data_IF_581134854169
#
_entry.id   IF_581134854169
#
_cell.length_a   1.000
_cell.length_b   1.000
_cell.length_c   1.000
_cell.angle_alpha   90.00
_cell.angle_beta   90.00
_cell.angle_gamma   90.00
#
_symmetry.space_group_name_H-M   'P 1'
#
loop_
_entity.id
_entity.type
_entity.pdbx_description
1 polymer ?
#
# COMPACT_ATOMS: atom_id res chain seq x y z
N UNK A 1 -12.00 -27.82 -8.38
CA UNK A 1 -13.51 -27.06 -8.72
C UNK A 1 -12.15 -25.40 -8.73
N UNK A 2 -12.14 -24.85 -10.02
CA UNK A 2 -11.62 -23.53 -10.20
C UNK A 2 -12.18 -22.63 -10.42
N UNK A 3 -11.89 -21.87 -8.83
CA UNK A 3 -12.69 -20.80 -8.82
C UNK A 3 -12.09 -19.51 -9.44
N UNK A 4 -12.38 -19.45 -10.56
CA UNK A 4 -12.34 -17.98 -11.29
C UNK A 4 -13.04 -16.68 -10.56
N UNK A 5 -11.78 -16.16 -9.20
CA UNK A 5 -12.16 -14.67 -9.19
C UNK A 5 -11.80 -14.08 -10.63
N UNK A 6 -13.06 -13.42 -10.61
CA UNK A 6 -12.54 -12.21 -11.50
C UNK A 6 -11.72 -11.04 -11.12
N UNK A 7 -10.95 -10.63 -11.39
CA UNK A 7 -9.61 -9.83 -10.33
C UNK A 7 -10.04 -8.35 -10.80
N UNK A 8 -10.96 -8.18 -9.66
CA UNK A 8 -11.25 -7.00 -9.53
C UNK A 8 -10.36 -5.64 -8.88
N UNK A 9 -9.50 -5.02 -9.66
CA UNK A 9 -9.03 -4.13 -9.14
C UNK A 9 -9.42 -2.34 -9.21
N UNK A 10 -9.25 -2.12 -8.26
CA UNK A 10 -9.81 -0.50 -7.35
C UNK A 10 -8.80 0.33 -7.48
N UNK A 11 -8.75 1.53 -7.78
CA UNK A 11 -7.89 2.08 -7.64
C UNK A 11 -8.39 3.76 -7.77
N UNK A 12 -7.88 4.14 -6.25
CA UNK A 12 -8.77 5.61 -5.62
C UNK A 12 -7.53 6.87 -5.00
N UNK A 13 -7.61 7.95 -5.76
CA UNK A 13 -6.76 8.69 -5.83
C UNK A 13 -7.29 10.01 -4.98
N UNK A 14 -7.41 10.35 -3.94
CA UNK A 14 -8.35 11.42 -3.00
C UNK A 14 -6.88 12.18 -2.35
N UNK A 15 -7.08 13.69 -3.11
CA UNK A 15 -6.27 14.83 -2.29
C UNK A 15 -7.37 15.65 -1.85
N UNK A 16 -7.17 15.97 -0.02
CA UNK A 16 -7.32 16.06 0.74
C UNK A 16 -6.48 17.62 1.35
N UNK A 17 -6.92 18.14 2.21
CA UNK A 17 -6.19 19.70 2.74
C UNK A 17 -4.59 19.73 3.15
N UNK A 18 -4.20 18.68 3.22
CA UNK A 18 -2.86 18.81 3.71
C UNK A 18 -2.33 17.24 3.63
N UNK A 19 -2.74 16.46 2.51
CA UNK A 19 -2.71 14.75 1.90
C UNK A 19 -2.96 14.78 0.73
N UNK A 20 -2.45 13.45 0.44
CA UNK A 20 -2.42 12.95 -0.74
C UNK A 20 -3.02 11.35 -0.19
N UNK A 21 -3.70 10.92 -0.52
CA UNK A 21 -4.20 9.84 -0.72
C UNK A 21 -4.02 8.40 -1.26
N UNK A 22 -3.61 7.50 -1.77
CA UNK A 22 -3.14 6.75 -2.84
C UNK A 22 -3.81 5.41 -2.16
N UNK A 23 -4.99 4.84 -2.70
CA UNK A 23 -5.49 3.35 -2.07
C UNK A 23 -5.88 2.39 -3.70
N UNK A 24 -5.18 1.27 -3.15
CA UNK A 24 -6.00 0.30 -4.06
C UNK A 24 -6.47 -1.08 -3.32
N UNK A 25 -6.89 -1.43 -3.89
CA UNK A 25 -7.49 -2.45 -3.73
C UNK A 25 -7.84 -3.91 -4.51
N UNK A 26 -7.67 -5.22 -3.93
CA UNK A 26 -8.00 -6.20 -4.71
C UNK A 26 -9.13 -7.21 -4.09
N UNK A 27 -9.56 -7.67 -4.94
CA UNK A 27 -10.56 -9.02 -4.47
C UNK A 27 -9.69 -10.20 -4.25
N UNK A 28 -8.21 -10.48 -4.66
CA UNK A 28 -7.75 -11.74 -4.33
C UNK A 28 -7.36 -11.33 -2.96
N UNK A 29 -7.47 -13.20 -2.33
CA UNK A 29 -7.56 -12.68 -1.13
C UNK A 29 -6.07 -12.92 -0.19
N UNK A 30 -5.58 -12.17 -0.63
CA UNK A 30 -4.46 -11.24 -0.35
C UNK A 30 -3.00 -11.31 0.55
N UNK A 31 -2.43 -10.86 1.51
CA UNK A 31 -1.33 -10.86 1.89
C UNK A 31 -2.40 -11.42 3.42
N UNK A 32 -1.62 -12.83 4.00
CA UNK A 32 -1.60 -13.49 5.77
C UNK A 32 -1.01 -11.90 6.66
N UNK A 33 -1.52 -12.25 7.62
CA UNK A 33 -1.04 -11.16 8.67
C UNK A 33 0.45 -11.48 8.66
N UNK A 34 0.89 -12.76 8.37
CA UNK A 34 2.59 -12.26 8.74
C UNK A 34 3.06 -11.98 7.37
N UNK A 35 2.82 -12.21 6.21
CA UNK A 35 2.94 -11.44 5.15
C UNK A 35 2.84 -10.00 5.35
N UNK A 36 1.60 -9.36 5.88
CA UNK A 36 1.58 -7.75 5.89
C UNK A 36 2.94 -7.64 7.18
N UNK A 37 2.95 -8.33 8.28
CA UNK A 37 3.95 -7.80 9.30
C UNK A 37 5.52 -7.67 8.62
N UNK A 38 5.80 -8.75 8.08
CA UNK A 38 7.21 -8.89 6.84
C UNK A 38 7.48 -7.51 6.06
N UNK A 39 6.33 -7.36 5.30
CA UNK A 39 6.63 -5.85 4.70
C UNK A 39 6.82 -5.01 5.35
N UNK A 40 6.08 -4.60 6.53
CA UNK A 40 5.67 -3.39 7.09
C UNK A 40 7.76 -3.72 8.33
N UNK A 41 7.56 -4.86 8.24
CA UNK A 41 9.00 -4.88 9.55
C UNK A 41 10.52 -4.12 8.22
N UNK A 42 10.26 -4.79 7.11
CA UNK A 42 11.46 -4.51 6.43
C UNK A 42 11.24 -2.87 5.68
N UNK A 43 10.58 -1.77 5.99
CA UNK A 43 10.51 -0.75 5.21
C UNK A 43 11.74 0.15 5.74
N UNK A 44 11.99 0.16 6.69
CA UNK A 44 13.98 0.01 6.86
C UNK A 44 15.09 -0.33 6.09
N UNK A 45 14.47 -1.74 6.00
CA UNK A 45 15.46 -2.64 5.29
C UNK A 45 16.29 -2.39 3.68
N UNK A 46 17.46 -2.08 3.82
CA UNK A 46 18.14 -1.06 2.61
C UNK A 46 17.98 -2.33 1.34
N UNK A 47 17.76 -3.45 1.43
CA UNK A 47 17.40 -4.64 0.07
C UNK A 47 16.01 -4.94 0.39
N UNK A 48 15.16 -4.94 -0.62
CA UNK A 48 14.04 -5.26 -0.35
C UNK A 48 13.50 -6.13 -2.10
N UNK A 49 12.59 -7.12 -2.27
CA UNK A 49 12.12 -7.60 -3.22
C UNK A 49 10.77 -6.58 -3.46
N UNK A 50 10.38 -6.31 -2.46
CA UNK A 50 8.72 -5.74 -2.49
C UNK A 50 8.24 -5.23 -3.17
N UNK A 51 7.24 -5.03 -3.36
CA UNK A 51 7.29 -3.65 -4.42
C UNK A 51 6.27 -2.46 -3.75
N UNK A 52 5.81 -3.31 -2.59
CA UNK A 52 4.87 -2.04 -1.48
C UNK A 52 5.86 -1.59 -1.13
N UNK A 53 7.02 -1.76 -0.57
CA UNK A 53 8.09 -0.98 0.24
C UNK A 53 8.86 -0.17 -0.96
N UNK A 54 9.00 -0.85 -1.87
CA UNK A 54 10.20 -0.02 -3.01
C UNK A 54 9.26 1.08 -3.68
N UNK A 55 7.79 1.53 -3.24
CA UNK A 55 7.18 2.16 -3.74
C UNK A 55 6.66 2.91 -2.28
N UNK A 56 6.49 2.62 -1.23
CA UNK A 56 7.09 3.23 -0.06
C UNK A 56 7.92 4.47 0.12
N UNK A 57 9.17 3.84 0.01
CA UNK A 57 10.54 4.37 -0.24
C UNK A 57 10.90 5.47 -1.09
N UNK A 58 10.31 5.35 -2.19
CA UNK A 58 9.73 6.29 -3.65
C UNK A 58 9.36 7.70 -3.26
N UNK A 59 8.01 7.28 -2.55
CA UNK A 59 7.63 8.08 -1.69
C UNK A 59 8.16 9.10 -1.08
N UNK A 60 8.77 8.59 0.11
CA UNK A 60 9.74 8.89 1.07
C UNK A 60 10.88 10.05 0.80
N UNK A 61 10.91 10.03 -0.87
CA UNK A 61 12.00 11.06 -0.91
C UNK A 61 11.24 12.16 -1.31
N UNK A 62 9.97 12.23 -1.63
CA UNK A 62 8.99 13.13 -2.34
C UNK A 62 7.99 13.62 -1.36
N UNK A 63 7.93 13.39 -0.28
CA UNK A 63 6.86 13.88 0.68
C UNK A 63 7.79 13.72 2.34
N UNK A 64 7.34 14.36 3.22
CA UNK A 64 8.03 14.40 4.09
C UNK A 64 7.29 13.69 5.47
N UNK A 65 6.15 13.33 5.06
CA UNK A 65 5.75 12.25 5.82
C UNK A 65 4.94 11.11 5.09
N UNK A 66 5.23 9.85 5.18
CA UNK A 66 4.89 8.82 4.69
C UNK A 66 3.99 7.82 5.02
N UNK A 67 2.66 7.67 5.16
CA UNK A 67 1.99 6.56 6.03
C UNK A 67 1.77 4.83 5.28
N UNK A 68 1.87 4.19 5.53
CA UNK A 68 1.31 2.58 4.51
C UNK A 68 0.57 2.13 5.54
N UNK A 69 -0.69 1.62 5.36
CA UNK A 69 -1.14 1.32 5.53
C UNK A 69 -1.95 -0.31 4.42
N UNK A 70 -1.74 -1.56 5.07
CA UNK A 70 -1.89 -2.38 4.21
C UNK A 70 -2.61 -3.75 5.01
N UNK A 71 -3.94 -4.35 4.32
CA UNK A 71 -4.92 -5.16 5.03
C UNK A 71 -6.05 -5.79 3.96
N UNK A 72 -6.48 -6.80 4.94
CA UNK A 72 -7.37 -7.74 4.05
C UNK A 72 -8.45 -7.75 4.98
N UNK A 73 -10.12 -7.31 4.74
CA UNK A 73 -11.22 -7.35 5.05
C UNK A 73 -11.68 -8.75 5.14
N UNK A 74 -12.55 -9.39 5.93
CA UNK A 74 -13.92 -10.45 5.80
C UNK A 74 -14.25 -11.03 4.60
N UNK A 75 -14.55 -9.70 3.77
CA UNK A 75 -14.70 -10.66 2.34
C UNK A 75 -13.95 -11.04 1.60
N UNK A 76 -12.53 -10.75 2.49
CA UNK A 76 -11.02 -11.42 1.13
C UNK A 76 -10.34 -10.38 0.56
N UNK A 77 -11.01 -9.10 0.48
CA UNK A 77 -10.51 -7.78 0.04
C UNK A 77 -9.04 -7.18 -0.08
N UNK A 78 -7.99 -7.15 -0.28
CA UNK A 78 -7.23 -6.37 0.20
C UNK A 78 -6.82 -5.47 -0.16
N UNK A 79 -6.29 -4.31 0.44
CA UNK A 79 -5.65 -3.31 -0.09
C UNK A 79 -4.38 -2.53 0.24
N UNK A 80 -3.89 -1.66 -0.37
CA UNK A 80 -2.56 -0.91 -0.18
C UNK A 80 -3.20 0.25 -0.17
N UNK A 81 -2.39 0.85 0.93
CA UNK A 81 -3.01 2.75 1.28
C UNK A 81 -1.94 3.30 1.36
N UNK A 82 -0.86 4.35 0.47
CA UNK A 82 -0.23 5.11 0.83
C UNK A 82 -0.51 6.39 1.48
N UNK A 83 -0.23 7.20 2.28
CA UNK A 83 -0.78 8.59 2.56
C UNK A 83 0.22 9.79 2.83
N UNK A 84 0.37 10.92 2.07
CA UNK A 84 1.23 11.22 2.08
C UNK A 84 0.88 12.86 2.51
N UNK A 85 2.08 13.43 2.89
CA UNK A 85 2.14 15.02 3.35
C UNK A 85 3.29 15.79 3.28
N UNK A 86 3.10 16.75 3.24
CA UNK A 86 4.33 17.44 2.64
C UNK A 86 5.33 17.71 1.93
N UNK A 87 5.55 18.37 0.97
CA UNK A 87 6.40 18.33 0.01
C UNK A 87 7.78 18.40 0.24
N UNK A 88 9.01 17.40 0.21
CA UNK A 88 10.22 17.40 0.45
C UNK A 88 10.82 18.31 -0.32
N UNK A 89 10.55 18.59 -1.53
CA UNK A 89 11.51 19.00 -2.62
C UNK A 89 10.65 20.23 -2.99
N UNK A 90 10.50 21.24 -2.71
CA UNK A 90 10.12 22.36 -4.06
C UNK A 90 12.12 23.10 -4.05
#
# INVERSE_FOLDING_TARGET
MQYRIDLHIDIQITLEADSLTFLVKDNAGGLTKQERLAILDSLESPHTQHGIVNSYKRLSNFFSDVQLDLGVNRQGETWVKFITKGLTHV
#
